data_IF_789922123783
#
_entry.id   IF_789922123783
#
_cell.length_a   1.000
_cell.length_b   1.000
_cell.length_c   1.000
_cell.angle_alpha   90.00
_cell.angle_beta   90.00
_cell.angle_gamma   90.00
#
_symmetry.space_group_name_H-M   'P 1'
#
loop_
_entity.id
_entity.type
_entity.pdbx_description
1 polymer ?
#
# COMPACT_ATOMS: atom_id res chain seq x y z
N UNK A 1 -22.03 -12.63 0.84
CA UNK A 1 -20.32 -13.13 0.37
C UNK A 1 -20.77 -14.19 -0.22
N UNK A 2 -19.09 -14.21 -0.86
CA UNK A 2 -19.10 -15.32 -2.61
C UNK A 2 -18.31 -15.84 -0.95
N UNK A 3 -19.08 -17.56 -1.22
CA UNK A 3 -18.16 -18.90 -1.08
C UNK A 3 -17.49 -19.45 -2.35
N UNK A 4 -15.99 -20.50 -2.00
CA UNK A 4 -15.76 -20.93 -2.94
C UNK A 4 -17.04 -21.34 -4.38
N UNK A 5 -17.58 -21.91 -4.04
CA UNK A 5 -18.62 -22.72 -5.27
C UNK A 5 -19.16 -21.20 -5.99
N UNK A 6 -19.48 -20.26 -5.23
CA UNK A 6 -20.14 -19.12 -6.00
C UNK A 6 -19.43 -18.77 -6.44
N UNK A 7 -18.26 -17.96 -6.17
CA UNK A 7 -17.07 -17.78 -6.76
C UNK A 7 -16.87 -18.21 -7.89
N UNK A 8 -16.57 -19.56 -8.15
CA UNK A 8 -16.41 -20.74 -9.64
C UNK A 8 -17.63 -20.66 -10.57
N UNK A 9 -19.02 -19.92 -9.75
CA UNK A 9 -19.93 -20.49 -10.69
C UNK A 9 -19.81 -18.93 -11.29
N UNK A 10 -19.63 -17.74 -10.34
CA UNK A 10 -19.76 -15.83 -10.92
C UNK A 10 -18.41 -16.32 -12.11
N UNK A 11 -17.01 -16.76 -11.94
CA UNK A 11 -16.46 -17.02 -12.36
C UNK A 11 -16.58 -17.19 -14.26
N UNK A 12 -17.65 -18.57 -13.91
CA UNK A 12 -17.61 -19.53 -15.11
C UNK A 12 -18.53 -18.40 -15.43
N UNK A 13 -19.95 -18.12 -15.30
CA UNK A 13 -20.85 -16.80 -16.04
C UNK A 13 -20.77 -15.88 -16.48
N UNK A 14 -18.97 -15.29 -16.02
CA UNK A 14 -18.53 -14.43 -16.40
C UNK A 14 -17.70 -14.54 -17.61
N UNK A 15 -17.28 -15.75 -17.49
CA UNK A 15 -16.63 -16.65 -19.24
C UNK A 15 -15.15 -16.06 -18.77
N UNK A 16 -14.73 -15.63 -17.21
CA UNK A 16 -13.68 -15.35 -16.86
C UNK A 16 -12.45 -15.89 -15.90
N UNK A 17 -11.45 -16.13 -16.48
CA UNK A 17 -10.29 -17.36 -16.08
C UNK A 17 -9.35 -16.14 -15.55
N UNK A 18 -8.57 -16.22 -13.87
CA UNK A 18 -7.84 -15.60 -13.45
C UNK A 18 -6.63 -15.01 -13.77
N UNK A 19 -6.36 -14.02 -14.04
CA UNK A 19 -5.08 -13.78 -14.54
C UNK A 19 -3.76 -13.58 -13.60
N UNK A 20 -2.85 -14.42 -13.57
CA UNK A 20 -2.12 -14.25 -12.34
C UNK A 20 -1.10 -13.44 -12.69
N UNK A 21 -0.93 -12.71 -13.81
CA UNK A 21 -0.48 -11.91 -14.32
C UNK A 21 -1.04 -10.01 -13.49
N UNK A 22 -1.87 -10.41 -13.69
CA UNK A 22 -2.93 -9.37 -12.53
C UNK A 22 -2.83 -9.44 -10.95
N UNK A 23 -2.24 -10.49 -11.25
CA UNK A 23 -2.14 -10.95 -8.97
C UNK A 23 -3.85 -11.29 -8.79
N UNK A 24 -4.67 -12.13 -9.21
CA UNK A 24 -5.85 -12.05 -9.13
C UNK A 24 -6.36 -12.83 -8.22
N UNK A 25 -6.56 -13.09 -7.18
CA UNK A 25 -6.65 -14.00 -6.12
C UNK A 25 -7.86 -13.76 -5.07
N UNK A 26 -9.03 -13.99 -5.67
CA UNK A 26 -10.57 -13.42 -4.79
C UNK A 26 -10.74 -13.65 -3.67
N UNK A 27 -10.70 -13.33 -2.64
CA UNK A 27 -11.30 -13.55 -1.15
C UNK A 27 -12.79 -14.12 -1.17
N UNK A 28 -12.80 -15.04 -0.44
CA UNK A 28 -13.80 -16.36 -0.76
C UNK A 28 -13.95 -16.24 1.00
N UNK A 29 -13.58 -15.90 2.11
CA UNK A 29 -13.84 -16.37 3.38
C UNK A 29 -14.13 -14.85 3.74
N UNK A 30 -15.17 -14.69 4.18
CA UNK A 30 -16.36 -14.01 4.68
C UNK A 30 -16.07 -13.37 6.22
N UNK A 31 -15.31 -14.26 7.04
CA UNK A 31 -14.56 -13.33 8.09
C UNK A 31 -13.20 -12.59 8.30
N UNK A 32 -13.00 -13.03 7.21
CA UNK A 32 -11.77 -11.95 6.83
C UNK A 32 -11.58 -10.58 6.44
N UNK A 33 -13.29 -10.26 5.46
CA UNK A 33 -13.92 -9.28 4.88
C UNK A 33 -14.46 -8.75 6.16
N UNK A 34 -15.11 -8.77 7.37
CA UNK A 34 -15.54 -8.83 8.34
C UNK A 34 -14.22 -8.17 9.63
N UNK A 35 -13.17 -8.75 9.63
CA UNK A 35 -12.25 -8.39 10.10
C UNK A 35 -11.44 -7.15 9.62
N UNK A 36 -11.15 -6.82 8.34
CA UNK A 36 -10.66 -5.75 7.01
C UNK A 36 -12.18 -4.34 8.06
N UNK A 37 -13.09 -4.97 7.66
CA UNK A 37 -14.64 -3.50 8.19
C UNK A 37 -13.66 -3.06 9.66
N UNK A 38 -13.60 -4.34 10.39
CA UNK A 38 -13.35 -3.70 11.94
C UNK A 38 -12.17 -3.06 12.40
N UNK A 39 -10.80 -3.73 11.44
CA UNK A 39 -9.69 -3.00 11.54
C UNK A 39 -9.87 -1.59 10.87
N UNK A 40 -10.46 -1.10 10.02
CA UNK A 40 -10.58 -0.09 9.34
C UNK A 40 -11.50 0.65 10.01
N UNK A 41 -12.59 0.30 11.01
CA UNK A 41 -13.64 1.39 11.63
C UNK A 41 -14.07 1.98 10.83
N UNK A 42 -14.80 1.18 10.12
CA UNK A 42 -15.75 1.56 9.25
C UNK A 42 -16.91 2.10 9.41
N UNK A 43 -17.56 3.75 9.30
CA UNK A 43 -18.92 3.82 9.40
C UNK A 43 -19.37 4.43 8.52
N UNK A 44 -20.77 4.83 8.58
CA UNK A 44 -21.69 5.42 7.44
C UNK A 44 -21.36 6.71 6.94
N UNK A 45 -20.93 6.80 5.70
CA UNK A 45 -20.70 8.07 5.30
C UNK A 45 -19.18 8.01 5.15
N UNK A 46 -18.58 7.15 5.58
CA UNK A 46 -16.85 7.69 5.49
C UNK A 46 -16.35 7.39 3.97
N UNK A 47 -15.37 7.81 3.50
CA UNK A 47 -15.19 7.70 2.26
C UNK A 47 -13.59 6.78 2.16
N UNK A 48 -14.10 5.60 1.51
CA UNK A 48 -12.91 4.44 1.25
C UNK A 48 -11.91 4.55 -0.50
N UNK A 49 -11.15 4.23 -0.33
CA UNK A 49 -10.68 4.04 -1.67
C UNK A 49 -10.29 2.23 -2.03
N UNK A 50 -10.79 1.52 -2.46
CA UNK A 50 -10.57 0.56 -2.57
C UNK A 50 -9.77 0.49 -4.22
N UNK A 51 -8.49 -0.53 -3.97
CA UNK A 51 -7.76 -1.24 -5.19
C UNK A 51 -8.05 -2.29 -5.48
N UNK A 52 -8.42 -2.68 -6.87
CA UNK A 52 -8.64 -3.90 -7.46
C UNK A 52 -9.99 -4.68 -6.29
N UNK A 53 -11.21 -3.93 -6.71
CA UNK A 53 -12.23 -4.60 -6.16
C UNK A 53 -12.44 -5.79 -6.62
N UNK A 54 -12.28 -6.59 -7.69
CA UNK A 54 -12.36 -7.72 -8.22
C UNK A 54 -13.76 -8.04 -8.66
N UNK A 55 -14.23 -9.37 -7.84
CA UNK A 55 -15.87 -9.90 -7.86
C UNK A 55 -16.78 -8.74 -6.70
N UNK A 56 -15.85 -7.85 -6.27
CA UNK A 56 -16.69 -7.00 -5.41
C UNK A 56 -16.70 -7.86 -3.98
N UNK A 57 -16.54 -8.57 -3.25
CA UNK A 57 -16.52 -8.55 -2.25
C UNK A 57 -16.51 -8.01 -0.87
N UNK A 58 -15.31 -7.55 -0.81
CA UNK A 58 -15.03 -6.71 -0.15
C UNK A 58 -15.95 -5.19 -0.27
N UNK A 59 -16.14 -4.40 -1.64
CA UNK A 59 -16.87 -3.58 -2.01
C UNK A 59 -18.19 -3.64 -1.66
N UNK A 60 -18.84 -4.72 -1.29
CA UNK A 60 -20.38 -5.21 -1.29
C UNK A 60 -20.71 -4.88 0.10
N UNK A 61 -19.52 -5.15 0.93
CA UNK A 61 -19.36 -5.47 2.27
C UNK A 61 -19.23 -3.92 2.92
N UNK A 62 -18.38 -3.20 2.48
CA UNK A 62 -17.87 -1.45 2.74
C UNK A 62 -19.73 -0.99 2.60
N UNK A 63 -20.06 -0.87 1.17
CA UNK A 63 -21.40 -0.39 0.79
C UNK A 63 -22.84 -0.73 1.98
N UNK A 64 -22.23 -2.01 2.17
CA UNK A 64 -23.12 -2.57 3.59
C UNK A 64 -22.91 -1.95 4.66
N UNK A 65 -21.79 -1.06 5.01
CA UNK A 65 -21.71 -0.74 6.11
C UNK A 65 -21.80 0.98 5.84
N UNK A 66 -22.55 1.47 4.71
CA UNK A 66 -22.87 2.65 4.54
C UNK A 66 -21.97 3.78 3.95
N UNK A 67 -20.19 2.90 3.67
CA UNK A 67 -19.08 3.93 3.20
C UNK A 67 -19.80 4.11 1.44
N UNK A 68 -19.18 5.22 1.23
CA UNK A 68 -18.91 5.72 0.23
C UNK A 68 -17.92 5.41 -0.63
N UNK A 69 -17.29 4.85 -1.65
CA UNK A 69 -16.67 3.55 -1.89
C UNK A 69 -15.92 4.09 -3.68
N UNK A 70 -14.77 4.56 -3.23
CA UNK A 70 -14.01 5.12 -4.58
C UNK A 70 -12.76 3.65 -5.38
N UNK A 71 -13.50 3.09 -5.95
CA UNK A 71 -13.14 1.76 -6.67
C UNK A 71 -12.02 1.84 -8.01
N UNK A 72 -11.21 1.15 -7.92
CA UNK A 72 -10.42 1.16 -8.79
C UNK A 72 -9.73 -0.06 -9.49
N UNK A 73 -10.69 -0.73 -10.68
CA UNK A 73 -10.25 -1.99 -11.18
C UNK A 73 -9.25 -1.88 -12.85
N UNK A 74 -8.50 -2.78 -12.92
CA UNK A 74 -7.54 -3.14 -14.19
C UNK A 74 -8.56 -3.92 -15.56
N UNK A 75 -9.03 -4.78 -14.60
CA UNK A 75 -9.47 -6.18 -15.67
C UNK A 75 -11.10 -5.42 -16.28
N UNK A 76 -11.05 -5.29 -17.29
CA UNK A 76 -12.58 -4.70 -17.99
C UNK A 76 -13.46 -5.49 -17.63
N UNK A 77 -13.24 -7.04 -18.11
CA UNK A 77 -14.31 -7.95 -17.36
C UNK A 77 -14.91 -7.53 -16.42
N UNK A 78 -13.86 -7.76 -15.09
CA UNK A 78 -14.25 -7.52 -13.39
C UNK A 78 -14.69 -5.63 -13.47
N UNK A 79 -14.46 -5.12 -13.87
CA UNK A 79 -15.33 -3.79 -13.89
C UNK A 79 -16.48 -3.46 -14.42
N UNK A 80 -16.40 -4.07 -15.50
CA UNK A 80 -18.12 -4.29 -16.51
C UNK A 80 -19.12 -5.13 -15.32
N UNK A 81 -18.56 -6.73 -14.74
CA UNK A 81 -19.55 -6.89 -13.77
C UNK A 81 -19.72 -6.19 -12.33
N UNK A 82 -18.79 -5.37 -11.81
CA UNK A 82 -19.21 -4.41 -11.26
C UNK A 82 -19.70 -3.34 -11.49
N UNK A 83 -20.18 -2.59 -12.08
CA UNK A 83 -20.79 -1.71 -12.76
C UNK A 83 -22.82 -2.14 -12.86
N UNK A 84 -22.52 -3.53 -13.44
CA UNK A 84 -23.54 -4.19 -13.65
C UNK A 84 -24.17 -4.61 -12.21
N UNK A 85 -23.67 -5.42 -11.13
CA UNK A 85 -23.56 -5.72 -10.09
C UNK A 85 -24.21 -5.01 -8.94
N UNK A 86 -23.25 -3.88 -8.84
CA UNK A 86 -23.03 -3.38 -7.35
C UNK A 86 -23.86 -1.77 -7.46
N UNK A 87 -23.17 -0.79 -8.92
CA UNK A 87 -23.29 0.49 -9.11
C UNK A 87 -24.86 0.34 -8.69
N UNK A 88 -25.97 -0.04 -9.40
CA UNK A 88 -27.30 0.16 -9.39
C UNK A 88 -27.87 -0.34 -7.85
N UNK A 89 -27.45 -0.49 -6.97
CA UNK A 89 -27.58 -0.81 -5.89
C UNK A 89 -27.19 0.07 -4.69
N UNK A 90 -25.75 0.69 -5.24
CA UNK A 90 -25.20 1.37 -4.38
C UNK A 90 -25.40 2.82 -3.85
N UNK A 91 -26.56 3.10 -4.37
CA UNK A 91 -27.53 4.51 -4.68
C UNK A 91 -26.46 5.99 -4.21
N UNK A 92 -25.56 5.27 -5.55
CA UNK A 92 -24.64 6.54 -5.76
C UNK A 92 -23.49 6.71 -4.72
N UNK A 93 -23.86 5.38 -4.01
CA UNK A 93 -21.95 5.62 -2.93
C UNK A 93 -20.97 4.48 -3.23
N UNK A 94 -21.17 4.33 -4.99
CA UNK A 94 -19.90 3.72 -5.51
C UNK A 94 -19.40 4.83 -6.61
N UNK A 95 -18.26 4.80 -6.71
CA UNK A 95 -17.44 5.10 -7.87
C UNK A 95 -16.49 4.09 -8.16
N UNK A 96 -16.58 3.61 -9.34
CA UNK A 96 -15.90 2.94 -10.31
C UNK A 96 -15.03 3.26 -11.12
N UNK A 97 -13.73 3.47 -11.37
CA UNK A 97 -12.73 4.12 -12.27
C UNK A 97 -12.34 2.56 -12.58
N UNK A 98 -12.42 2.14 -14.18
CA UNK A 98 -11.68 1.32 -14.96
C UNK A 98 -10.15 1.71 -15.27
N UNK A 99 -9.07 1.40 -14.55
CA UNK A 99 -7.78 1.84 -15.04
C UNK A 99 -6.51 1.16 -13.94
N UNK A 100 -5.34 1.72 -13.96
CA UNK A 100 -4.56 1.50 -13.36
C UNK A 100 -4.19 2.28 -12.02
N UNK A 101 -3.75 1.29 -10.75
CA UNK A 101 -4.42 2.01 -9.76
C UNK A 101 -2.77 3.21 -9.22
N UNK A 102 -1.58 2.34 -10.28
CA UNK A 102 -0.61 3.33 -10.12
C UNK A 102 -0.48 4.57 -10.23
N UNK A 103 -0.99 4.87 -10.85
CA UNK A 103 -1.40 6.20 -11.99
C UNK A 103 -2.45 6.39 -11.60
N UNK A 104 -3.66 6.38 -10.86
CA UNK A 104 -4.87 6.72 -10.10
C UNK A 104 -4.71 6.29 -8.77
N UNK A 105 -3.87 6.24 -8.21
CA UNK A 105 -3.74 5.81 -6.34
C UNK A 105 -4.84 6.04 -5.77
N UNK A 106 -5.52 6.67 -5.76
CA UNK A 106 -6.87 7.40 -5.03
C UNK A 106 -8.31 7.00 -5.92
N UNK A 107 -7.85 6.38 -6.82
CA UNK A 107 -9.50 5.98 -7.71
C UNK A 107 -10.40 7.26 -8.26
N UNK A 108 -9.68 8.47 -7.96
CA UNK A 108 -10.17 9.53 -8.38
C UNK A 108 -11.36 10.41 -7.06
N UNK A 109 -10.91 9.84 -5.72
CA UNK A 109 -11.32 10.42 -4.63
C UNK A 109 -10.28 11.45 -4.42
N UNK A 110 -11.59 12.75 -4.93
CA UNK A 110 -11.14 14.34 -4.24
C UNK A 110 -10.43 14.12 -2.79
N UNK A 111 -8.73 14.35 -2.62
CA UNK A 111 -8.46 14.03 -1.26
C UNK A 111 -8.60 15.08 -0.15
N UNK A 112 -9.77 16.34 -0.36
CA UNK A 112 -9.70 17.50 0.21
C UNK A 112 -10.22 17.21 1.87
N UNK A 113 -11.27 15.97 1.56
CA UNK A 113 -11.71 15.39 3.05
C UNK A 113 -11.33 14.31 3.63
N UNK A 114 -11.37 14.12 4.71
CA UNK A 114 -10.88 13.00 5.30
C UNK A 114 -11.50 11.14 4.65
N UNK A 115 -10.64 10.20 4.12
CA UNK A 115 -10.57 9.36 4.01
C UNK A 115 -9.58 8.13 4.00
N UNK A 116 -10.34 7.04 3.91
CA UNK A 116 -9.75 5.45 4.51
C UNK A 116 -9.03 4.61 3.14
N UNK A 117 -8.29 3.96 3.06
CA UNK A 117 -8.22 2.83 2.33
C UNK A 117 -8.67 1.68 2.77
N UNK A 118 -8.77 1.04 2.38
CA UNK A 118 -9.05 -0.72 2.38
C UNK A 118 -9.21 -1.34 1.20
N UNK A 119 -8.19 -2.33 1.07
CA UNK A 119 -8.07 -2.84 -0.32
C UNK A 119 -7.44 -4.30 0.25
N UNK A 120 -7.60 -5.24 -0.79
CA UNK A 120 -7.21 -6.65 -1.14
C UNK A 120 -5.95 -6.29 -2.47
N UNK A 121 -5.03 -5.93 -1.63
CA UNK A 121 -3.99 -5.50 -3.17
C UNK A 121 -3.59 -6.53 -4.03
N UNK A 122 -3.44 -6.20 -5.13
CA UNK A 122 -2.72 -6.81 -6.10
C UNK A 122 -1.39 -7.22 -6.04
N UNK A 123 -0.37 -8.03 -5.60
CA UNK A 123 0.89 -8.34 -4.97
C UNK A 123 1.60 -7.68 -5.70
N UNK A 124 1.80 -7.69 -6.60
CA UNK A 124 2.79 -6.93 -8.06
C UNK A 124 2.69 -5.64 -8.38
N UNK A 125 1.69 -5.05 -7.58
CA UNK A 125 1.56 -3.54 -7.33
C UNK A 125 1.76 -2.60 -6.06
N UNK A 126 1.74 -3.86 -5.02
CA UNK A 126 1.71 -3.35 -3.65
C UNK A 126 2.55 -2.19 -3.70
N UNK A 127 3.79 -2.40 -3.83
CA UNK A 127 4.97 -1.30 -4.01
C UNK A 127 5.24 -0.26 -4.71
N UNK A 128 5.09 -0.04 -5.76
CA UNK A 128 4.53 1.48 -6.34
C UNK A 128 3.36 1.76 -6.42
N UNK A 129 2.31 0.90 -5.76
CA UNK A 129 1.18 1.74 -5.87
C UNK A 129 1.39 2.70 -4.10
N UNK A 130 2.36 1.90 -3.39
CA UNK A 130 1.88 2.61 -1.99
C UNK A 130 3.19 3.58 -2.30
N UNK A 131 4.13 3.73 -2.91
CA UNK A 131 4.95 4.94 -3.19
C UNK A 131 4.24 6.25 -3.90
N UNK A 132 2.79 6.14 -5.15
CA UNK A 132 2.28 6.74 -5.42
C UNK A 132 1.08 7.07 -4.42
N UNK A 133 0.80 6.71 -3.14
CA UNK A 133 -0.07 7.24 -2.72
C UNK A 133 1.19 7.84 -1.35
N UNK A 134 1.97 7.72 -0.84
CA UNK A 134 2.97 8.06 -0.17
C UNK A 134 3.09 9.47 -0.70
N UNK A 135 3.19 9.57 -2.41
CA UNK A 135 3.79 10.86 -3.06
C UNK A 135 2.99 11.88 -2.89
N UNK A 136 1.32 11.77 -2.46
CA UNK A 136 0.02 12.71 -2.18
C UNK A 136 -0.47 13.05 -0.94
N UNK A 137 -1.21 12.90 -0.98
CA UNK A 137 -2.22 13.56 -0.05
C UNK A 137 -2.44 12.25 1.08
N UNK A 138 -2.76 11.90 2.13
CA UNK A 138 -2.26 10.67 3.09
C UNK A 138 -3.29 10.44 3.34
N UNK A 139 -3.92 8.90 3.80
CA UNK A 139 -5.36 8.60 4.13
C UNK A 139 -4.82 8.73 5.83
N UNK A 140 -6.30 8.90 6.66
CA UNK A 140 -5.59 8.77 7.98
C UNK A 140 -5.74 7.45 8.50
N UNK A 141 -5.89 6.17 7.90
CA UNK A 141 -6.22 4.53 7.98
C UNK A 141 -5.85 3.60 6.52
N UNK A 142 -5.19 3.18 6.62
CA UNK A 142 -4.84 1.79 5.60
C UNK A 142 -5.44 0.65 6.13
N UNK A 143 -5.72 -0.27 5.65
CA UNK A 143 -6.50 -1.58 5.59
C UNK A 143 -5.86 -2.68 4.85
N UNK A 144 -4.55 -3.05 4.76
CA UNK A 144 -4.08 -3.69 3.71
C UNK A 144 -4.11 -5.25 3.80
N UNK A 145 -4.53 -6.09 2.95
CA UNK A 145 -4.04 -7.55 2.25
C UNK A 145 -2.74 -7.35 1.92
N UNK A 146 -1.94 -8.26 2.45
CA UNK A 146 -0.69 -7.87 2.07
C UNK A 146 0.14 -9.58 1.50
N UNK A 147 0.90 -10.02 0.71
CA UNK A 147 1.25 -11.17 1.57
C UNK A 147 2.15 -10.97 1.93
N UNK A 148 2.50 -12.21 2.80
CA UNK A 148 3.73 -11.97 4.21
C UNK A 148 5.23 -11.18 4.43
N UNK A 149 5.68 -11.38 2.92
CA UNK A 149 6.61 -10.87 2.71
C UNK A 149 6.81 -9.45 2.25
N UNK A 150 5.28 -8.60 1.62
CA UNK A 150 5.06 -7.17 1.76
C UNK A 150 4.69 -6.92 3.15
N UNK A 151 4.15 -7.34 3.78
CA UNK A 151 3.81 -6.73 5.13
C UNK A 151 5.65 -6.94 6.05
N UNK A 152 5.88 -8.06 5.82
CA UNK A 152 7.45 -7.98 6.96
C UNK A 152 8.17 -6.53 6.19
N UNK A 153 8.32 -6.79 4.61
CA UNK A 153 9.05 -5.12 4.59
C UNK A 153 8.01 -4.07 4.62
N UNK A 154 6.99 -3.89 4.73
CA UNK A 154 6.34 -2.83 5.82
C UNK A 154 6.55 -2.58 7.20
N UNK A 155 6.93 -3.52 7.63
CA UNK A 155 6.92 -3.72 9.40
C UNK A 155 8.48 -4.18 9.59
N UNK A 156 9.51 -3.91 8.57
CA UNK A 156 10.91 -4.07 8.98
C UNK A 156 11.08 -3.01 9.88
N UNK A 157 12.33 -3.46 10.50
CA UNK A 157 12.81 -2.51 11.63
C UNK A 157 14.62 -2.50 10.82
N UNK A 158 15.07 -1.08 10.93
CA UNK A 158 16.44 -0.61 10.73
C UNK A 158 17.35 -1.79 10.91
N UNK A 159 18.60 -1.94 10.16
CA UNK A 159 19.22 -3.11 10.06
C UNK A 159 19.10 -4.60 10.21
N UNK A 160 17.63 -4.81 9.55
CA UNK A 160 17.10 -6.34 8.97
C UNK A 160 17.61 -6.53 7.54
N UNK A 161 17.20 -7.61 6.88
CA UNK A 161 17.42 -8.24 5.88
C UNK A 161 15.82 -7.64 4.94
N UNK A 162 14.50 -7.26 5.21
CA UNK A 162 13.39 -6.68 5.62
C UNK A 162 13.62 -5.54 4.83
N UNK A 163 14.45 -4.61 5.84
CA UNK A 163 14.47 -3.30 5.80
C UNK A 163 14.78 -2.65 4.37
N UNK A 164 14.32 -1.96 3.92
CA UNK A 164 14.21 -1.35 2.65
C UNK A 164 13.67 -0.04 2.61
N UNK A 165 13.61 0.75 1.59
CA UNK A 165 13.29 1.89 0.91
C UNK A 165 11.76 2.33 1.26
N UNK A 166 10.74 1.30 1.23
CA UNK A 166 9.99 1.43 1.24
C UNK A 166 9.21 1.46 2.58
N UNK A 167 9.97 0.58 3.27
CA UNK A 167 10.49 0.65 5.32
C UNK A 167 10.07 2.22 5.73
N UNK A 168 11.36 2.61 4.93
CA UNK A 168 11.55 4.44 5.05
C UNK A 168 10.31 5.22 4.89
N UNK A 169 10.16 5.08 3.61
CA UNK A 169 8.76 6.12 3.56
C UNK A 169 7.63 5.73 3.94
N UNK A 170 7.19 4.24 4.27
CA UNK A 170 5.69 4.17 5.08
C UNK A 170 6.12 4.37 6.43
N UNK A 171 7.15 4.46 7.39
CA UNK A 171 7.63 4.54 8.66
C UNK A 171 7.24 6.02 8.68
N UNK A 172 7.92 6.73 7.82
CA UNK A 172 7.89 8.00 8.08
C UNK A 172 6.47 8.55 8.52
N UNK A 173 5.56 8.29 7.95
CA UNK A 173 4.05 8.95 7.77
C UNK A 173 3.00 7.58 8.67
N UNK A 174 3.15 6.50 8.60
CA UNK A 174 2.37 5.83 9.59
C UNK A 174 2.86 4.94 10.21
N UNK A 175 2.48 4.62 11.48
CA UNK A 175 2.53 3.60 12.56
C UNK A 175 1.73 2.18 11.91
N UNK A 176 2.40 1.15 12.20
CA UNK A 176 1.39 -0.44 12.31
C UNK A 176 0.69 -0.02 13.95
N UNK A 177 -0.91 -0.54 13.82
CA UNK A 177 -1.44 -0.47 14.45
C UNK A 177 -2.39 -1.97 14.92
N UNK A 178 -1.68 -2.55 14.05
CA UNK A 178 -2.94 -4.09 14.45
C UNK A 178 -2.13 -5.19 12.81
N UNK A 179 -2.19 -6.28 13.16
CA UNK A 179 -2.08 -7.46 12.20
C UNK A 179 -2.87 -8.45 12.56
N UNK A 180 -3.34 -9.32 11.08
CA UNK A 180 -3.78 -10.80 11.00
C UNK A 180 -3.50 -11.40 10.26
N UNK A 181 -2.76 -12.78 10.25
CA UNK A 181 -2.39 -13.43 9.47
C UNK A 181 -3.75 -14.48 8.99
N UNK A 182 -3.48 -14.40 7.52
CA UNK A 182 -4.94 -14.92 6.50
C UNK A 182 -4.47 -16.04 5.96
N UNK A 183 -4.86 -17.53 6.17
CA UNK A 183 -4.20 -18.43 5.41
C UNK A 183 -4.78 -18.00 3.69
N UNK A 184 -3.93 -18.67 2.75
CA UNK A 184 -3.99 -18.70 1.16
C UNK A 184 -5.27 -19.22 1.13
N UNK A 185 -5.83 -20.12 2.11
CA UNK A 185 -7.20 -21.18 1.41
C UNK A 185 -8.16 -20.08 1.64
N UNK A 186 -8.12 -18.97 2.13
CA UNK A 186 -9.23 -17.76 2.18
C UNK A 186 -9.24 -17.44 0.76
N UNK A 187 -8.52 -17.80 -0.02
CA UNK A 187 -8.62 -16.77 -1.71
C UNK A 187 -9.07 -18.17 -2.48
N UNK A 188 -9.66 -17.53 -4.07
CA UNK A 188 -9.50 -18.51 -5.15
C UNK A 188 -8.92 -17.87 -6.23
N UNK A 189 -8.50 -18.44 -7.03
CA UNK A 189 -7.36 -19.72 -6.95
C UNK A 189 -6.66 -18.95 -5.17
N UNK A 190 -5.96 -19.97 -5.18
CA UNK A 190 -5.34 -19.86 -3.48
C UNK A 190 -3.75 -19.44 -4.30
N UNK A 191 -3.09 -18.29 -3.71
CA UNK A 191 -2.05 -17.52 -4.08
C UNK A 191 -0.66 -18.94 -3.23
N UNK A 192 0.48 -18.82 -3.42
CA UNK A 192 1.35 -19.18 -3.22
C UNK A 192 1.75 -19.38 -1.90
N UNK A 193 1.89 -17.83 -0.87
CA UNK A 193 2.43 -18.19 0.14
C UNK A 193 1.14 -17.22 1.32
N UNK A 194 1.25 -17.09 2.31
CA UNK A 194 0.02 -16.74 2.61
C UNK A 194 0.18 -14.93 2.83
N UNK A 195 -1.02 -14.57 3.56
CA UNK A 195 -1.41 -13.13 3.69
C UNK A 195 -1.14 -12.42 5.33
N UNK A 196 -1.33 -11.32 5.21
CA UNK A 196 -1.15 -10.41 6.17
C UNK A 196 -2.14 -9.38 6.11
N UNK A 197 -3.58 -9.38 6.63
CA UNK A 197 -4.05 -8.05 6.92
C UNK A 197 -3.16 -7.03 7.47
N UNK A 198 -3.04 -6.00 7.07
CA UNK A 198 -2.18 -4.85 7.80
C UNK A 198 -3.34 -3.25 8.22
N UNK A 199 -3.10 -3.10 9.58
CA UNK A 199 -3.92 -1.97 10.00
C UNK A 199 -2.70 -1.03 9.99
N UNK A 200 -2.80 0.28 9.13
CA UNK A 200 -1.29 1.19 9.31
C UNK A 200 -2.33 2.77 9.57
N UNK A 201 -2.17 3.45 10.68
CA UNK A 201 -2.58 4.70 11.12
C UNK A 201 -1.51 5.66 10.74
N UNK A 202 -2.10 6.93 10.31
CA UNK A 202 -1.83 7.94 10.16
C UNK A 202 -0.76 8.81 11.61
N UNK A 203 0.52 9.17 11.26
CA UNK A 203 0.99 9.99 12.39
C UNK A 203 0.65 11.18 12.71
N UNK A 204 0.53 11.88 13.90
CA UNK A 204 -0.15 12.86 13.63
C UNK A 204 0.74 14.21 13.46
N UNK A 205 2.68 14.04 13.11
CA UNK A 205 3.22 14.59 12.40
C UNK A 205 3.64 13.51 11.17
N UNK A 206 3.61 13.36 10.28
CA UNK A 206 3.85 12.31 9.29
C UNK A 206 5.51 13.10 8.54
N UNK A 207 6.30 12.20 8.52
CA UNK A 207 7.51 12.83 7.35
C UNK A 207 7.32 12.56 6.28
N UNK A 208 7.37 13.78 5.65
CA UNK A 208 7.34 12.94 3.83
C UNK A 208 8.95 13.46 3.74
N UNK A 209 9.01 12.86 1.90
CA UNK A 209 10.04 12.82 1.63
C UNK A 209 10.12 13.75 0.11
N UNK A 210 10.79 14.82 -0.53
CA UNK A 210 11.00 14.93 -1.51
C UNK A 210 11.07 14.27 -2.55
N UNK A 211 10.96 14.69 -3.96
CA UNK A 211 10.65 13.92 -4.81
C UNK A 211 12.60 13.29 -5.51
N UNK A 212 13.46 14.58 -5.03
CA UNK A 212 14.90 13.81 -4.88
C UNK A 212 15.25 12.84 -3.72
N UNK A 213 14.87 13.25 -2.88
CA UNK A 213 15.26 12.34 -1.42
C UNK A 213 14.71 10.66 -1.87
N UNK A 214 13.66 10.86 -2.28
CA UNK A 214 13.15 9.93 -2.13
C UNK A 214 13.72 8.28 -3.61
N UNK A 215 14.14 9.25 -4.79
CA UNK A 215 15.35 8.41 -5.92
C UNK A 215 16.34 8.69 -5.34
N UNK A 216 17.09 9.15 -4.41
CA UNK A 216 18.17 8.84 -3.91
C UNK A 216 18.31 7.50 -3.06
N UNK A 217 17.29 7.95 -1.96
CA UNK A 217 16.89 6.49 -0.86
C UNK A 217 16.83 5.76 -1.55
N UNK A 218 15.81 5.55 -2.64
CA UNK A 218 16.05 3.93 -3.49
C UNK A 218 16.98 3.76 -3.99
N UNK A 219 17.99 4.82 -4.92
CA UNK A 219 19.08 4.15 -5.34
C UNK A 219 20.89 3.77 -4.37
N UNK A 220 20.19 4.27 -2.89
CA UNK A 220 20.90 3.45 -1.95
C UNK A 220 20.76 2.14 -1.82
N UNK A 221 19.25 2.23 -1.42
CA UNK A 221 18.71 0.99 -1.24
C UNK A 221 19.17 -0.46 -2.22
N UNK A 222 19.61 -0.02 -3.62
CA UNK A 222 19.75 -0.83 -4.36
C UNK A 222 21.00 -1.34 -4.30
N UNK A 223 22.01 -0.82 -3.46
CA UNK A 223 23.57 -1.15 -3.27
C UNK A 223 23.48 -1.56 -2.16
N UNK A 224 22.89 -2.91 -1.49
CA UNK A 224 22.82 -3.38 -0.11
C UNK A 224 23.88 -3.65 0.28
N UNK A 225 24.98 -3.73 -0.12
CA UNK A 225 26.48 -4.60 0.26
C UNK A 225 27.37 -3.51 0.36
N UNK A 226 27.32 -2.46 0.43
CA UNK A 226 27.87 -1.12 0.16
C UNK A 226 27.85 -0.09 1.22
N UNK A 227 28.91 0.40 2.16
CA UNK A 227 28.45 1.21 2.71
C UNK A 227 27.88 2.63 2.27
N UNK A 228 27.10 2.96 3.00
CA UNK A 228 25.92 4.35 2.24
C UNK A 228 27.24 5.35 2.13
N UNK A 229 28.29 6.10 2.94
CA UNK A 229 29.12 6.90 2.10
C UNK A 229 29.38 6.34 0.78
N UNK A 230 30.51 5.63 0.63
CA UNK A 230 30.89 5.05 -1.13
C UNK A 230 29.26 5.12 -1.85
N UNK A 231 28.44 4.50 -1.80
CA UNK A 231 27.01 5.04 -2.55
C UNK A 231 26.92 6.45 -2.46
N UNK A 232 26.38 7.02 -1.52
CA UNK A 232 26.45 8.44 -1.57
C UNK A 232 27.59 9.27 -2.46
N UNK A 233 28.35 9.03 -2.33
CA UNK A 233 29.59 9.63 -3.08
C UNK A 233 29.30 10.03 -4.87
N UNK A 234 29.14 8.09 -4.71
CA UNK A 234 29.19 7.91 -6.36
C UNK A 234 27.65 8.63 -6.68
N UNK A 235 26.82 8.12 -6.03
CA UNK A 235 25.24 8.43 -6.95
C UNK A 235 24.33 10.23 -7.04
N UNK A 236 25.32 10.80 -5.43
CA UNK A 236 24.92 12.40 -5.70
C UNK A 236 26.33 13.25 -4.93
N UNK A 237 27.16 13.14 -5.75
CA UNK A 237 28.64 14.13 -4.76
C UNK A 237 27.96 15.25 -4.52
N UNK A 238 27.29 16.06 -4.61
CA UNK A 238 27.10 17.55 -4.19
C UNK A 238 25.76 17.01 -2.95
N UNK A 239 24.86 16.21 -2.80
CA UNK A 239 24.26 15.59 -1.52
C UNK A 239 25.31 14.67 -0.73
N UNK A 240 25.93 14.05 -0.95
CA UNK A 240 27.18 13.65 -0.01
C UNK A 240 27.48 14.61 0.71
N UNK A 241 28.23 15.76 0.12
CA UNK A 241 28.94 16.92 0.79
C UNK A 241 28.13 17.61 1.57
N UNK A 242 27.01 17.48 2.27
CA UNK A 242 25.80 18.16 2.48
C UNK A 242 25.54 17.14 3.71
N UNK A 243 24.94 15.60 3.57
CA UNK A 243 25.01 14.67 4.38
C UNK A 243 25.72 13.71 5.42
N UNK A 244 27.07 13.93 4.53
CA UNK A 244 28.21 13.15 5.46
C UNK A 244 28.86 13.29 6.72
N UNK A 245 28.90 15.13 6.35
CA UNK A 245 29.25 15.76 7.89
C UNK A 245 28.28 15.64 9.17
N UNK A 246 26.99 15.54 8.62
CA UNK A 246 25.55 15.08 9.71
C UNK A 246 25.92 13.68 10.31
N UNK A 247 25.98 12.93 9.85
CA UNK A 247 26.02 11.44 9.88
C UNK A 247 26.52 11.22 11.66
N UNK A 248 27.46 11.70 11.83
CA UNK A 248 27.88 11.29 13.25
C UNK A 248 27.01 11.92 14.25
N UNK A 249 26.01 13.19 13.71
CA UNK A 249 25.91 13.58 15.25
C UNK A 249 23.95 13.15 14.83
N UNK A 250 23.81 12.28 13.69
CA UNK A 250 23.33 11.32 13.81
C UNK A 250 22.85 10.25 14.39
N UNK A 251 23.80 9.58 14.98
CA UNK A 251 24.72 8.26 15.51
C UNK A 251 24.66 7.26 14.67
N UNK A 252 24.93 7.89 13.45
CA UNK A 252 25.28 6.99 11.87
C UNK A 252 26.56 6.89 11.76
N UNK A 253 26.73 5.51 12.10
CA UNK A 253 28.27 5.18 11.62
C UNK A 253 29.30 5.40 10.50
N UNK A 254 30.34 5.59 10.47
CA UNK A 254 30.83 5.95 9.24
C UNK A 254 30.52 4.74 8.19
N UNK A 255 31.03 2.90 8.63
CA UNK A 255 30.84 2.06 7.75
C UNK A 255 29.26 1.59 7.50
N UNK A 256 28.20 2.44 8.11
CA UNK A 256 26.96 1.97 8.09
C UNK A 256 26.32 2.37 6.57
N UNK A 257 25.67 1.12 6.33
CA UNK A 257 24.53 1.16 5.05
C UNK A 257 23.25 1.23 5.23
N UNK A 258 22.80 1.65 3.92
CA UNK A 258 21.48 2.45 3.29
C UNK A 258 20.28 1.14 4.99
N UNK A 259 20.62 0.45 5.16
CA UNK A 259 19.24 -0.45 5.88
C UNK A 259 19.92 -0.26 7.48
N UNK A 260 20.94 0.56 7.98
CA UNK A 260 21.46 0.65 8.80
C UNK A 260 20.75 1.64 9.74
N UNK A 261 20.22 2.70 8.95
CA UNK A 261 20.08 3.86 9.16
C UNK A 261 18.92 4.17 9.45
N UNK A 262 17.99 4.69 10.63
CA UNK A 262 16.64 4.82 11.25
C UNK A 262 16.11 5.77 10.35
N UNK A 263 14.53 6.24 10.57
CA UNK A 263 13.37 6.41 9.96
C UNK A 263 13.69 8.04 9.99
N UNK A 264 13.81 7.98 11.55
CA UNK A 264 13.93 9.59 11.74
C UNK A 264 14.93 10.49 10.94
N UNK A 265 16.36 9.67 10.94
CA UNK A 265 17.69 10.27 10.15
C UNK A 265 17.51 10.53 9.25
N UNK A 266 16.55 9.71 8.10
CA UNK A 266 16.36 9.83 6.76
C UNK A 266 15.41 11.09 6.61
N UNK A 267 14.57 10.96 7.70
CA UNK A 267 13.48 12.84 7.30
C UNK A 267 14.62 13.85 7.67
N UNK A 268 15.16 13.62 8.18
CA UNK A 268 16.31 14.38 9.18
C UNK A 268 17.31 15.10 7.84
N UNK A 269 17.76 14.44 6.84
CA UNK A 269 18.67 14.49 5.43
C UNK A 269 17.53 15.06 4.87
N UNK A 270 16.85 14.41 4.35
CA UNK A 270 15.79 15.03 2.89
C UNK A 270 15.36 16.17 3.38
N UNK A 271 15.34 16.73 4.61
CA UNK A 271 14.87 18.24 5.05
C UNK A 271 16.18 19.05 4.31
N UNK A 272 17.71 18.71 4.53
CA UNK A 272 18.40 19.91 4.33
C UNK A 272 18.36 19.94 2.49
N UNK A 273 17.86 18.92 1.75
CA UNK A 273 17.68 18.75 0.32
C UNK A 273 16.69 19.85 -0.27
N UNK A 274 15.54 20.04 0.86
CA UNK A 274 14.77 21.32 0.79
C UNK A 274 14.54 22.92 0.96
N UNK A 275 15.59 22.67 1.89
CA UNK A 275 16.29 23.83 2.23
C UNK A 275 17.08 24.57 1.33
N UNK A 276 17.94 24.11 0.19
CA UNK A 276 18.88 24.26 -0.75
C UNK A 276 18.31 24.85 -2.04
N UNK A 277 16.84 24.77 -2.37
CA UNK A 277 16.63 24.71 -3.15
C UNK A 277 15.02 25.99 -3.27
#
# INVERSE_FOLDING_TARGET
>A
MLTPSQTRALLERLGHRPRRQLGQNFLVEGNIVRKSLELAGIGPGERIVEIGPGLGTLTGALLAAGAKVFAIERDPTLAAHLRESLIPRAEGRLHLIEGDAVKTPLAGLDPAAPFKIVANLPYAISSPWMEAVLAGPLPERMVLMLQIEAAQRYTAVPGTKAFGAISVFLQAAFRTAGSHRVSRHCFHPAPEVDSVLLRLDRLDAPGTFSAEGRDLIRTLFQQRRKQLASSLRRAAPAVAAAWLPRLPALGIRPDARAEDVPVEAWIDLDRTLRSGS
#
